data_IF_604919669849
#
_entry.id   IF_604919669849
#
_cell.length_a   1.000
_cell.length_b   1.000
_cell.length_c   1.000
_cell.angle_alpha   90.00
_cell.angle_beta   90.00
_cell.angle_gamma   90.00
#
_symmetry.space_group_name_H-M   'P 1'
#
loop_
_entity.id
_entity.type
_entity.pdbx_description
1 polymer ?
#
# COMPACT_ATOMS: atom_id res chain seq x y z
N UNK A 1 -2.80 0.92 -31.97
CA UNK A 1 -1.72 1.37 -31.15
C UNK A 1 -0.87 0.09 -30.31
N UNK A 2 0.54 0.95 -30.75
CA UNK A 2 1.54 -0.18 -30.61
C UNK A 2 2.33 -0.36 -29.25
N UNK A 3 2.26 -1.22 -28.74
CA UNK A 3 2.91 -2.05 -27.52
C UNK A 3 4.18 -0.40 -26.48
N UNK A 4 5.06 -0.09 -28.02
CA UNK A 4 5.95 1.26 -27.61
C UNK A 4 5.41 2.35 -27.44
N UNK A 5 4.49 3.09 -27.87
CA UNK A 5 4.06 4.08 -27.50
C UNK A 5 3.39 4.50 -25.97
N UNK A 6 3.49 3.49 -25.25
CA UNK A 6 3.24 3.27 -23.78
C UNK A 6 4.34 3.45 -23.20
N UNK A 7 5.64 3.30 -23.79
CA UNK A 7 7.14 3.58 -22.64
C UNK A 7 7.83 5.18 -23.03
N UNK A 8 7.48 5.48 -24.40
CA UNK A 8 8.04 7.02 -24.58
C UNK A 8 7.17 8.42 -23.84
N UNK A 9 5.47 8.25 -23.60
CA UNK A 9 4.81 9.20 -22.50
C UNK A 9 5.53 9.63 -21.36
N UNK A 10 5.67 10.92 -21.30
CA UNK A 10 6.30 11.62 -19.90
C UNK A 10 4.95 10.07 -18.99
N UNK A 11 5.66 9.87 -17.86
CA UNK A 11 4.85 9.63 -16.86
C UNK A 11 3.82 10.54 -16.52
N UNK A 12 2.36 10.59 -16.66
CA UNK A 12 1.33 10.73 -16.30
C UNK A 12 1.27 10.94 -14.94
N UNK A 13 2.42 10.87 -14.24
CA UNK A 13 2.00 11.46 -12.67
C UNK A 13 1.90 12.80 -12.44
N UNK A 14 0.73 13.01 -12.53
CA UNK A 14 0.20 14.49 -11.90
C UNK A 14 0.39 14.81 -10.35
N UNK A 15 1.35 15.80 -10.04
CA UNK A 15 1.80 16.31 -8.95
C UNK A 15 0.76 16.31 -7.62
N UNK A 16 -0.60 16.65 -8.19
CA UNK A 16 -1.52 17.23 -7.91
C UNK A 16 -2.44 15.75 -7.44
N UNK A 17 -2.31 14.78 -7.76
CA UNK A 17 -3.08 13.28 -7.58
C UNK A 17 -3.85 12.96 -8.41
N UNK A 18 -4.26 11.75 -8.90
CA UNK A 18 -5.32 11.01 -9.22
C UNK A 18 -6.93 11.18 -8.99
N UNK A 19 -7.37 11.45 -9.76
CA UNK A 19 -9.49 11.41 -9.02
C UNK A 19 -9.70 10.87 -10.30
N UNK A 20 -11.15 10.32 -9.66
CA UNK A 20 -11.98 9.55 -10.69
C UNK A 20 -13.73 10.42 -10.31
N UNK A 21 -14.11 10.95 -10.88
CA UNK A 21 -15.24 11.66 -11.11
C UNK A 21 -16.53 10.61 -11.41
N UNK A 22 -17.42 10.55 -10.99
CA UNK A 22 -18.89 9.87 -10.94
C UNK A 22 -19.92 10.92 -11.33
N UNK A 23 -20.41 11.31 -12.34
CA UNK A 23 -21.09 12.37 -12.45
C UNK A 23 -22.78 12.44 -12.76
N UNK A 24 -23.62 12.98 -12.64
CA UNK A 24 -24.68 12.89 -12.48
C UNK A 24 -25.02 14.35 -13.30
N UNK A 25 -25.48 14.42 -14.16
CA UNK A 25 -25.83 15.83 -15.19
C UNK A 25 -27.20 15.96 -15.29
N UNK A 26 -28.54 14.92 -14.99
CA UNK A 26 -29.56 15.11 -15.79
C UNK A 26 -30.58 14.91 -14.51
N UNK A 27 -31.77 16.08 -14.09
CA UNK A 27 -32.48 16.00 -13.14
C UNK A 27 -33.45 14.42 -12.74
N UNK A 28 -33.67 13.88 -14.09
CA UNK A 28 -34.30 12.64 -13.89
C UNK A 28 -33.44 11.61 -13.37
N UNK A 29 -32.09 11.72 -13.49
CA UNK A 29 -31.33 10.71 -12.86
C UNK A 29 -31.63 10.91 -11.22
N UNK A 30 -32.03 12.15 -10.98
CA UNK A 30 -31.97 11.71 -9.40
C UNK A 30 -33.32 10.83 -8.79
N UNK A 31 -34.04 10.08 -9.91
CA UNK A 31 -35.29 9.35 -9.70
C UNK A 31 -34.71 7.86 -9.52
N UNK A 32 -33.86 8.00 -10.15
CA UNK A 32 -32.98 6.34 -10.96
C UNK A 32 -32.22 6.27 -9.48
N UNK A 33 -32.71 5.58 -8.50
CA UNK A 33 -32.23 5.37 -7.22
C UNK A 33 -30.81 4.43 -7.31
N UNK A 34 -31.23 3.69 -8.17
CA UNK A 34 -30.10 2.30 -8.09
C UNK A 34 -29.17 2.47 -9.22
N UNK A 35 -28.94 3.65 -10.21
CA UNK A 35 -27.69 4.06 -10.75
C UNK A 35 -27.35 5.25 -10.45
N UNK A 36 -27.66 5.93 -9.45
CA UNK A 36 -26.75 7.20 -8.50
C UNK A 36 -25.96 6.12 -8.39
N UNK A 37 -24.74 7.36 -7.97
CA UNK A 37 -23.57 7.12 -6.82
C UNK A 37 -23.94 7.18 -5.55
N UNK A 38 -23.50 5.95 -5.00
CA UNK A 38 -23.85 5.53 -3.84
C UNK A 38 -23.61 6.53 -2.64
N UNK A 39 -22.73 7.57 -2.92
CA UNK A 39 -22.60 8.70 -1.90
C UNK A 39 -24.31 9.30 -2.06
N UNK A 40 -24.27 9.67 -2.93
CA UNK A 40 -26.02 10.88 -3.15
C UNK A 40 -26.69 9.59 -2.97
N UNK A 41 -26.95 8.89 -3.10
CA UNK A 41 -28.42 7.77 -2.53
C UNK A 41 -27.91 7.66 -0.75
N UNK A 42 -27.01 7.71 -0.57
CA UNK A 42 -26.89 8.11 1.28
C UNK A 42 -27.12 9.44 1.56
N UNK A 43 -27.01 10.09 0.76
CA UNK A 43 -27.33 11.75 1.42
C UNK A 43 -28.55 11.74 1.37
N UNK A 44 -29.52 11.51 0.20
CA UNK A 44 -30.91 11.25 0.08
C UNK A 44 -31.63 10.68 0.73
N UNK A 45 -31.12 9.35 1.12
CA UNK A 45 -31.80 8.66 2.51
C UNK A 45 -31.21 9.28 3.68
N UNK A 46 -30.81 10.20 4.19
CA UNK A 46 -30.53 11.21 5.12
C UNK A 46 -31.30 12.63 5.19
N UNK A 47 -31.32 13.08 4.14
CA UNK A 47 -31.75 14.09 3.89
C UNK A 47 -32.09 14.70 2.64
N UNK A 48 -33.40 14.06 2.82
CA UNK A 48 -34.72 13.84 1.19
C UNK A 48 -34.58 15.66 0.44
N UNK A 49 -35.07 16.26 1.43
CA UNK A 49 -34.96 17.53 0.99
C UNK A 49 -33.92 18.16 0.06
N UNK A 50 -32.67 17.30 0.23
CA UNK A 50 -31.41 18.22 -1.00
C UNK A 50 -31.70 17.35 -1.76
N UNK A 51 -32.67 16.47 -2.27
CA UNK A 51 -32.72 15.76 -3.99
C UNK A 51 -33.09 16.48 -4.75
N UNK A 52 -34.11 17.76 -4.05
CA UNK A 52 -34.65 18.65 -4.95
C UNK A 52 -34.07 19.62 -5.31
N UNK A 53 -33.02 20.02 -4.03
CA UNK A 53 -32.12 21.11 -4.14
C UNK A 53 -31.35 20.57 -5.75
N UNK A 54 -30.39 19.42 -5.08
CA UNK A 54 -30.04 19.07 -6.15
C UNK A 54 -30.44 18.96 -7.89
N UNK A 55 -31.75 18.54 -7.78
CA UNK A 55 -32.43 18.34 -9.25
C UNK A 55 -32.38 20.12 -9.50
N UNK A 56 -32.89 20.93 -9.16
CA UNK A 56 -33.04 22.27 -9.77
C UNK A 56 -31.49 22.45 -9.88
N UNK A 57 -29.79 22.22 -9.25
CA UNK A 57 -29.34 22.77 -9.73
C UNK A 57 -28.84 22.29 -11.14
N UNK A 58 -29.51 20.79 -11.40
CA UNK A 58 -28.99 19.90 -12.26
C UNK A 58 -30.08 20.41 -13.52
N UNK A 59 -30.77 20.46 -13.15
CA UNK A 59 -31.78 21.83 -14.67
C UNK A 59 -31.39 23.13 -14.93
N UNK A 60 -30.46 23.73 -14.31
CA UNK A 60 -29.92 25.12 -14.56
C UNK A 60 -28.52 24.66 -15.27
N UNK A 61 -28.51 23.63 -15.93
CA UNK A 61 -27.31 23.71 -16.71
C UNK A 61 -25.81 22.98 -16.01
N UNK A 62 -25.85 22.41 -14.89
CA UNK A 62 -24.78 22.23 -14.10
C UNK A 62 -25.06 20.50 -14.06
N UNK A 63 -23.84 20.09 -13.73
CA UNK A 63 -23.70 18.35 -13.03
C UNK A 63 -22.95 18.15 -11.64
N UNK A 64 -23.48 16.95 -11.11
CA UNK A 64 -22.58 16.70 -9.70
C UNK A 64 -22.06 15.67 -10.23
N UNK A 65 -20.18 15.92 -9.14
CA UNK A 65 -19.37 14.98 -9.61
C UNK A 65 -19.11 14.48 -7.94
N UNK A 66 -18.99 13.32 -8.06
CA UNK A 66 -18.69 12.55 -6.93
C UNK A 66 -16.77 11.98 -7.23
N UNK A 67 -16.29 12.98 -6.83
CA UNK A 67 -15.05 13.18 -6.91
C UNK A 67 -14.16 12.27 -5.60
N UNK A 68 -13.56 11.31 -6.09
CA UNK A 68 -12.18 10.19 -5.26
C UNK A 68 -11.22 10.31 -5.56
N UNK A 69 -10.64 10.46 -4.66
CA UNK A 69 -9.29 10.25 -4.51
C UNK A 69 -8.51 9.02 -5.08
N UNK A 70 -7.99 8.80 -5.96
CA UNK A 70 -7.14 7.35 -6.23
C UNK A 70 -6.12 7.28 -5.43
N UNK A 71 -5.18 8.66 -5.57
CA UNK A 71 -3.89 8.82 -4.95
C UNK A 71 -3.54 9.96 -4.18
N UNK A 72 -3.02 9.73 -3.13
CA UNK A 72 -3.07 10.75 -1.92
C UNK A 72 -1.91 11.77 -2.63
N UNK A 73 -2.59 12.76 -2.41
CA UNK A 73 -1.67 13.94 -2.80
C UNK A 73 -0.37 14.20 -2.45
N UNK A 74 0.97 14.32 -2.59
CA UNK A 74 2.00 14.37 -2.68
C UNK A 74 2.68 15.10 -1.27
N UNK A 75 2.12 16.35 -0.78
CA UNK A 75 2.72 17.12 0.10
C UNK A 75 1.89 16.87 1.37
N UNK A 76 0.84 15.48 1.27
CA UNK A 76 0.00 14.75 2.15
C UNK A 76 0.93 13.97 2.33
N UNK A 77 1.48 13.02 2.06
CA UNK A 77 2.44 12.14 2.32
C UNK A 77 3.35 12.35 2.48
N UNK A 78 4.21 13.68 1.96
CA UNK A 78 5.17 14.32 2.82
C UNK A 78 5.31 14.72 4.18
N UNK A 79 4.05 15.20 4.44
CA UNK A 79 3.90 15.56 6.02
C UNK A 79 3.10 14.66 6.74
N UNK A 80 2.74 13.73 6.25
CA UNK A 80 2.55 11.70 6.58
C UNK A 80 4.44 11.58 7.15
N UNK A 81 5.12 12.10 6.26
CA UNK A 81 6.62 11.17 6.13
C UNK A 81 7.36 12.11 7.36
N UNK A 82 7.40 13.43 6.76
CA UNK A 82 7.63 14.15 8.14
C UNK A 82 7.46 14.07 9.63
N UNK A 83 6.53 13.72 9.88
CA UNK A 83 5.52 13.74 11.15
C UNK A 83 6.49 11.99 11.88
N UNK A 84 5.97 11.14 11.32
CA UNK A 84 5.99 9.60 10.91
C UNK A 84 7.99 9.42 11.31
N UNK A 85 8.95 9.77 10.49
CA UNK A 85 9.68 9.35 10.49
C UNK A 85 10.57 10.77 11.60
N UNK A 86 10.36 11.56 11.99
CA UNK A 86 11.33 12.78 12.65
C UNK A 86 10.84 12.43 14.04
N UNK A 87 9.21 12.06 14.28
CA UNK A 87 8.90 12.58 15.34
C UNK A 87 8.75 11.24 16.14
N UNK A 88 7.45 10.36 15.27
CA UNK A 88 7.12 9.20 15.90
C UNK A 88 7.62 7.70 15.35
N UNK A 89 8.74 7.85 15.52
CA UNK A 89 9.67 6.50 15.00
C UNK A 89 9.20 5.87 14.27
N UNK A 90 8.51 6.36 13.22
CA UNK A 90 7.65 5.46 11.90
C UNK A 90 6.56 4.91 12.74
N UNK A 91 6.21 4.93 13.45
CA UNK A 91 4.45 5.06 13.56
C UNK A 91 3.55 5.76 12.80
N UNK A 92 2.25 5.11 12.19
CA UNK A 92 1.29 6.27 11.67
C UNK A 92 0.10 5.87 12.75
N UNK A 93 -0.25 4.43 12.74
CA UNK A 93 -1.57 4.18 13.55
C UNK A 93 -1.90 4.79 14.38
N UNK A 94 -0.80 4.76 15.46
CA UNK A 94 -1.19 5.86 16.57
C UNK A 94 -1.61 7.39 17.08
N UNK A 95 -1.53 7.43 15.76
CA UNK A 95 -2.19 8.72 15.77
C UNK A 95 -2.45 9.48 14.38
N UNK A 96 -2.35 8.79 13.18
CA UNK A 96 -2.85 9.56 11.99
C UNK A 96 -4.29 9.41 11.91
N UNK A 97 -5.01 8.17 12.39
CA UNK A 97 -6.41 7.70 12.13
C UNK A 97 -7.31 8.97 13.18
N UNK A 98 -6.48 8.97 14.64
CA UNK A 98 -7.01 10.19 15.14
C UNK A 98 -7.35 11.54 14.71
N UNK A 99 -5.59 11.74 14.27
CA UNK A 99 -5.94 13.04 13.52
C UNK A 99 -6.82 13.63 12.36
N UNK A 100 -6.88 12.34 11.65
CA UNK A 100 -7.82 12.79 10.61
C UNK A 100 -9.57 12.38 11.01
N UNK A 101 -10.02 11.39 11.91
CA UNK A 101 -10.96 11.77 12.56
C UNK A 101 -11.89 12.88 13.51
N UNK A 102 -10.53 12.39 14.56
CA UNK A 102 -11.40 13.89 15.85
C UNK A 102 -10.57 15.31 15.52
N UNK A 103 -9.71 15.48 14.58
CA UNK A 103 -8.82 16.22 14.83
C UNK A 103 -7.33 16.60 16.54
N UNK A 104 -7.67 15.13 16.32
CA UNK A 104 -6.85 14.68 17.70
C UNK A 104 -5.25 14.93 17.44
N UNK A 105 -4.64 16.19 17.78
CA UNK A 105 -3.05 16.42 17.57
C UNK A 105 -1.84 15.62 17.73
N UNK A 106 -1.39 15.00 17.41
CA UNK A 106 -0.13 13.97 17.62
C UNK A 106 0.84 14.95 18.79
N UNK A 107 1.07 13.98 19.75
CA UNK A 107 1.92 14.85 21.20
C UNK A 107 3.42 14.90 20.11
N UNK A 108 4.15 16.14 20.55
CA UNK A 108 5.28 16.52 19.97
C UNK A 108 5.83 16.76 21.08
N UNK A 109 7.64 16.39 21.49
CA UNK A 109 8.33 17.17 22.63
C UNK A 109 9.32 18.28 21.90
N UNK A 110 9.96 19.07 22.72
CA UNK A 110 10.74 20.08 22.41
C UNK A 110 11.90 19.95 21.23
N UNK A 111 12.21 18.61 21.98
CA UNK A 111 13.75 17.61 21.08
C UNK A 111 12.85 17.09 19.47
N UNK A 112 11.79 17.01 19.48
CA UNK A 112 11.06 16.64 18.13
C UNK A 112 10.99 18.02 17.04
N UNK A 113 10.69 18.75 17.53
CA UNK A 113 11.07 20.21 17.11
C UNK A 113 12.03 21.12 16.81
N UNK A 114 13.43 20.81 17.38
CA UNK A 114 14.77 20.93 17.02
C UNK A 114 15.02 19.91 15.89
N UNK A 115 14.79 18.75 16.04
CA UNK A 115 15.08 17.68 15.30
C UNK A 115 14.50 18.05 13.93
N UNK A 116 13.12 18.49 13.20
CA UNK A 116 12.50 18.43 12.50
C UNK A 116 13.19 19.82 11.97
N UNK A 117 13.25 21.03 12.95
CA UNK A 117 13.92 22.42 12.61
C UNK A 117 15.74 21.74 11.69
N UNK A 118 16.19 21.40 12.12
CA UNK A 118 17.61 21.07 11.34
C UNK A 118 17.51 19.96 10.31
N UNK A 119 16.41 19.85 9.97
CA UNK A 119 16.05 19.47 8.47
C UNK A 119 15.18 20.47 7.63
N UNK A 120 15.10 21.89 7.87
CA UNK A 120 14.11 22.58 7.03
C UNK A 120 12.64 22.21 7.43
N UNK A 121 11.77 21.69 7.71
CA UNK A 121 10.92 21.55 8.04
C UNK A 121 10.17 22.12 9.23
N UNK A 122 8.78 21.71 9.07
CA UNK A 122 7.97 22.34 10.35
C UNK A 122 7.03 21.86 10.77
N UNK A 123 7.19 21.13 11.87
CA UNK A 123 6.22 19.98 12.03
C UNK A 123 4.28 21.10 12.11
N UNK A 124 3.93 21.51 12.53
CA UNK A 124 3.22 22.78 12.48
C UNK A 124 2.46 23.00 11.44
N UNK A 125 3.30 23.06 10.26
CA UNK A 125 2.77 23.05 8.80
C UNK A 125 2.12 21.72 8.40
N UNK A 126 3.16 20.66 8.44
CA UNK A 126 2.91 19.32 8.12
C UNK A 126 1.69 18.93 8.79
N UNK A 127 1.36 19.67 10.29
CA UNK A 127 -0.44 19.09 10.74
C UNK A 127 -1.25 19.88 10.07
N UNK A 128 -0.83 20.85 9.67
CA UNK A 128 -1.89 21.89 9.20
C UNK A 128 -2.31 21.43 7.60
N UNK A 129 -1.25 21.04 6.89
CA UNK A 129 -1.27 20.47 5.67
C UNK A 129 -2.63 19.27 5.75
N UNK A 130 -2.17 17.94 6.37
CA UNK A 130 -2.92 16.85 6.41
C UNK A 130 -4.41 17.16 7.09
N UNK A 131 -4.88 18.45 8.15
CA UNK A 131 -5.89 18.52 8.56
C UNK A 131 -6.51 19.36 7.57
N UNK A 132 -6.10 20.12 6.52
CA UNK A 132 -6.54 20.99 5.48
C UNK A 132 -6.74 20.03 4.10
N UNK A 133 -6.40 19.09 3.90
CA UNK A 133 -6.27 18.26 2.94
C UNK A 133 -7.29 17.12 2.99
N UNK A 134 -7.45 17.05 4.58
CA UNK A 134 -8.16 15.43 4.93
C UNK A 134 -9.85 15.49 4.25
N UNK A 135 -10.76 16.73 3.59
CA UNK A 135 -11.65 16.52 3.20
C UNK A 135 -11.37 16.36 1.32
N UNK A 136 -10.47 16.42 1.02
CA UNK A 136 -10.41 16.21 -0.36
C UNK A 136 -10.62 14.89 -0.97
N UNK A 137 -10.15 13.65 -0.38
CA UNK A 137 -10.41 12.35 -0.40
C UNK A 137 -11.74 11.94 -1.01
N UNK A 138 -12.42 12.48 -0.68
CA UNK A 138 -13.74 11.93 -1.12
C UNK A 138 -15.00 13.24 -0.80
N UNK A 139 -15.47 13.87 -1.94
CA UNK A 139 -16.18 15.00 -1.64
C UNK A 139 -17.12 14.93 -2.87
N UNK A 140 -18.30 16.28 -3.17
CA UNK A 140 -19.11 16.49 -3.87
C UNK A 140 -18.27 17.77 -4.53
N UNK A 141 -18.26 17.81 -6.01
CA UNK A 141 -18.32 19.12 -6.83
C UNK A 141 -19.44 19.23 -7.57
N UNK A 142 -19.10 20.47 -8.31
CA UNK A 142 -20.02 20.99 -8.68
C UNK A 142 -19.11 20.70 -10.24
N UNK A 143 -19.69 20.28 -11.92
CA UNK A 143 -19.45 20.66 -12.72
C UNK A 143 -20.08 21.82 -13.81
N UNK A 144 -19.76 22.56 -14.21
CA UNK A 144 -20.37 23.89 -14.71
C UNK A 144 -20.07 23.50 -16.50
N UNK A 145 -21.46 22.37 -16.78
CA UNK A 145 -21.28 22.13 -18.32
C UNK A 145 -21.70 23.16 -19.42
N UNK A 146 -22.44 24.65 -18.99
CA UNK A 146 -22.65 25.56 -19.79
C UNK A 146 -22.00 26.94 -19.23
N UNK A 147 -21.04 26.38 -18.53
CA UNK A 147 -20.10 27.89 -18.41
C UNK A 147 -21.08 29.11 -17.82
N UNK A 148 -21.95 28.51 -16.98
CA UNK A 148 -22.64 30.05 -16.25
C UNK A 148 -22.14 30.17 -15.08
N UNK A 149 -21.23 29.53 -14.26
CA UNK A 149 -20.36 30.13 -13.36
C UNK A 149 -21.09 29.42 -12.13
N UNK A 150 -20.53 29.14 -10.86
CA UNK A 150 -20.46 28.66 -9.90
C UNK A 150 -20.88 29.63 -9.00
N UNK A 151 -22.16 29.46 -8.10
CA UNK A 151 -22.40 30.86 -6.93
C UNK A 151 -21.96 30.52 -5.65
N UNK A 152 -21.73 31.17 -5.10
CA UNK A 152 -21.21 31.12 -3.13
C UNK A 152 -22.16 30.38 -2.65
N UNK A 153 -23.55 30.50 -2.93
CA UNK A 153 -24.81 29.52 -1.95
C UNK A 153 -24.49 27.66 -2.67
N UNK A 154 -24.33 27.36 -4.15
CA UNK A 154 -23.73 26.56 -4.75
C UNK A 154 -22.71 25.96 -3.90
N UNK A 155 -21.82 26.31 -3.83
CA UNK A 155 -20.59 26.05 -3.60
C UNK A 155 -20.57 25.35 -2.35
N UNK A 156 -21.17 26.46 -1.06
CA UNK A 156 -21.60 26.27 -0.08
C UNK A 156 -22.49 25.01 0.20
N UNK A 157 -23.39 24.46 -0.44
CA UNK A 157 -24.54 23.55 -0.60
C UNK A 157 -23.35 22.39 -0.60
N UNK A 158 -22.18 22.48 -1.90
CA UNK A 158 -21.71 21.56 -1.80
C UNK A 158 -20.43 20.93 -0.95
N UNK A 159 -20.21 21.87 -0.16
CA UNK A 159 -19.89 21.55 1.18
C UNK A 159 -20.02 20.82 2.43
N UNK A 160 -21.62 21.52 2.48
CA UNK A 160 -22.93 20.62 3.60
C UNK A 160 -22.82 19.32 2.65
N UNK A 161 -23.37 19.17 1.62
CA UNK A 161 -23.37 17.54 0.92
C UNK A 161 -22.08 16.80 1.59
N UNK A 162 -21.01 17.38 1.34
CA UNK A 162 -19.70 17.06 1.71
C UNK A 162 -19.38 16.37 2.84
N UNK A 163 -20.47 17.08 3.65
CA UNK A 163 -20.04 17.09 5.56
C UNK A 163 -20.76 15.86 5.43
N UNK A 164 -21.81 15.55 5.32
CA UNK A 164 -22.84 14.44 5.36
C UNK A 164 -22.21 13.21 5.43
N UNK A 165 -21.05 13.07 4.17
CA UNK A 165 -20.53 11.69 3.16
C UNK A 165 -19.52 11.68 4.51
N UNK A 166 -18.86 12.70 5.56
CA UNK A 166 -17.41 12.76 5.73
C UNK A 166 -17.40 11.88 6.87
N UNK A 167 -17.81 11.95 7.90
CA UNK A 167 -17.66 10.49 9.02
C UNK A 167 -17.05 8.97 8.23
N UNK A 168 -18.04 8.60 6.87
CA UNK A 168 -17.69 7.48 6.20
C UNK A 168 -16.43 7.82 5.85
N UNK A 169 -16.41 8.94 4.96
CA UNK A 169 -15.29 9.41 3.62
C UNK A 169 -13.74 9.45 4.64
N UNK A 170 -13.84 9.82 6.08
CA UNK A 170 -12.66 9.35 6.62
C UNK A 170 -11.88 8.69 6.80
N UNK A 171 -12.48 7.32 7.03
CA UNK A 171 -11.92 5.92 6.73
C UNK A 171 -11.45 5.60 5.70
N UNK A 172 -11.98 5.89 4.60
CA UNK A 172 -11.24 6.00 2.72
C UNK A 172 -10.10 6.55 2.85
N UNK A 173 -10.23 7.82 3.79
CA UNK A 173 -8.77 8.64 3.34
C UNK A 173 -7.86 8.49 4.45
N UNK A 174 -7.84 7.66 5.74
CA UNK A 174 -7.06 7.20 6.61
C UNK A 174 -6.23 5.76 6.11
N UNK A 175 -7.48 4.92 5.23
CA UNK A 175 -6.94 3.86 4.91
C UNK A 175 -6.56 4.16 3.10
N UNK A 176 -6.46 5.32 2.35
CA UNK A 176 -5.88 5.52 1.74
C UNK A 176 -4.24 6.59 1.68
N UNK A 177 -4.56 7.21 2.41
CA UNK A 177 -3.03 7.59 3.36
C UNK A 177 -2.01 6.92 3.40
N UNK A 178 -2.44 5.72 4.64
CA UNK A 178 -1.66 4.94 5.11
C UNK A 178 -1.31 3.92 3.70
N UNK A 179 -2.00 3.45 2.51
CA UNK A 179 -1.63 2.45 1.54
C UNK A 179 -0.96 2.59 0.82
N UNK A 180 -1.19 4.48 0.20
CA UNK A 180 0.13 5.51 -0.13
C UNK A 180 0.93 5.61 -0.03
N UNK A 181 1.33 5.77 1.15
CA UNK A 181 1.95 6.36 2.21
C UNK A 181 3.19 4.51 1.93
N UNK A 182 2.94 3.63 2.09
CA UNK A 182 2.85 2.07 2.16
C UNK A 182 3.68 1.95 0.51
N UNK A 183 2.89 2.27 -0.45
CA UNK A 183 3.41 1.87 -1.73
C UNK A 183 4.42 3.15 -2.26
N UNK A 184 4.75 4.15 -1.53
CA UNK A 184 5.96 4.85 -2.04
C UNK A 184 6.86 3.99 -1.49
N UNK A 185 6.83 3.26 -0.58
CA UNK A 185 8.01 2.96 0.11
C UNK A 185 8.31 1.39 -0.29
N UNK A 186 7.31 0.84 -1.47
CA UNK A 186 7.09 -0.56 -1.59
C UNK A 186 7.44 -0.40 -3.25
N UNK A 187 7.51 -0.03 -4.25
CA UNK A 187 7.91 0.66 -5.66
C UNK A 187 8.26 -0.40 -6.19
N UNK A 188 9.30 -1.73 -5.76
CA UNK A 188 9.89 -2.79 -6.19
C UNK A 188 9.09 -3.99 -6.88
N UNK A 189 7.92 -3.72 -5.96
CA UNK A 189 6.66 -5.58 -6.37
C UNK A 189 6.92 -5.70 -8.19
N UNK A 190 6.68 -4.29 -8.59
CA UNK A 190 6.02 -4.25 -10.11
C UNK A 190 7.14 -4.54 -11.07
N UNK A 191 8.63 -4.29 -10.58
CA UNK A 191 9.90 -4.69 -11.48
C UNK A 191 9.96 -6.31 -11.08
N UNK A 192 9.32 -7.05 -10.08
CA UNK A 192 10.05 -8.24 -9.71
C UNK A 192 9.20 -8.85 -10.55
N UNK A 193 7.83 -9.16 -10.82
CA UNK A 193 6.69 -9.87 -11.58
C UNK A 193 7.59 -9.68 -13.05
N UNK A 194 7.71 -8.67 -13.40
CA UNK A 194 8.38 -8.48 -15.34
C UNK A 194 9.91 -9.36 -15.39
N UNK A 195 10.39 -9.07 -13.91
CA UNK A 195 11.85 -10.09 -13.75
C UNK A 195 11.31 -11.73 -13.96
N UNK A 196 10.25 -12.20 -13.67
CA UNK A 196 10.26 -13.18 -13.81
C UNK A 196 10.04 -13.77 -15.22
N UNK A 197 9.79 -12.90 -16.58
CA UNK A 197 9.57 -13.71 -17.63
C UNK A 197 11.00 -13.62 -18.11
N UNK A 198 12.06 -13.33 -17.45
CA UNK A 198 13.42 -13.17 -17.67
C UNK A 198 14.40 -14.29 -16.90
N UNK A 199 13.92 -14.28 -15.33
CA UNK A 199 14.50 -15.63 -14.97
C UNK A 199 14.25 -16.78 -15.19
N UNK A 200 12.37 -16.77 -15.57
CA UNK A 200 12.06 -18.39 -15.89
C UNK A 200 13.13 -18.73 -17.18
N UNK A 201 12.98 -18.28 -18.14
CA UNK A 201 13.98 -18.98 -19.26
C UNK A 201 15.74 -18.92 -19.05
N UNK A 202 16.17 -17.93 -18.11
CA UNK A 202 17.65 -18.71 -17.16
C UNK A 202 17.44 -19.35 -16.43
N UNK A 203 17.12 -19.64 -15.51
CA UNK A 203 16.98 -20.28 -14.51
C UNK A 203 16.86 -22.38 -15.46
N UNK A 204 15.64 -22.41 -16.29
CA UNK A 204 15.72 -23.03 -16.89
C UNK A 204 16.59 -23.90 -18.03
N UNK A 205 17.75 -22.62 -18.50
CA UNK A 205 18.77 -23.25 -18.90
C UNK A 205 19.65 -23.51 -18.35
N UNK A 206 20.10 -22.78 -17.27
CA UNK A 206 21.11 -22.74 -16.36
C UNK A 206 20.74 -24.33 -15.97
N UNK A 207 19.51 -24.95 -14.87
CA UNK A 207 19.27 -26.20 -14.69
C UNK A 207 19.27 -27.16 -15.38
N UNK A 208 19.74 -27.44 -16.68
CA UNK A 208 19.82 -27.82 -17.81
C UNK A 208 21.61 -27.98 -18.04
N UNK A 209 22.05 -26.89 -17.56
CA UNK A 209 23.38 -27.45 -17.59
C UNK A 209 24.40 -27.40 -16.44
N UNK A 210 24.04 -27.25 -15.16
CA UNK A 210 24.19 -28.14 -13.79
C UNK A 210 23.09 -28.62 -12.93
N UNK A 211 22.75 -29.54 -12.67
CA UNK A 211 22.01 -29.61 -11.65
C UNK A 211 22.13 -28.63 -10.38
N UNK A 212 21.05 -28.12 -9.91
CA UNK A 212 21.37 -26.98 -8.51
C UNK A 212 21.70 -25.51 -8.95
N UNK A 213 22.10 -24.97 -10.22
CA UNK A 213 22.39 -23.92 -10.47
C UNK A 213 21.41 -22.84 -10.56
N UNK A 214 20.15 -23.89 -11.81
CA UNK A 214 19.12 -22.90 -11.88
C UNK A 214 18.40 -22.64 -10.62
N UNK A 215 17.89 -23.35 -9.36
CA UNK A 215 17.74 -23.65 -8.26
C UNK A 215 18.24 -22.53 -7.73
N UNK A 216 19.78 -22.32 -7.56
CA UNK A 216 20.69 -21.33 -6.98
C UNK A 216 19.97 -19.82 -7.32
N UNK A 217 20.29 -19.52 -8.64
CA UNK A 217 19.60 -18.11 -9.70
C UNK A 217 18.15 -18.18 -9.08
N UNK A 218 17.59 -19.16 -9.57
CA UNK A 218 15.66 -18.78 -8.85
C UNK A 218 15.17 -18.05 -7.89
N UNK A 219 16.40 -19.13 -6.52
CA UNK A 219 16.51 -18.70 -5.10
C UNK A 219 17.22 -17.66 -5.19
N UNK A 220 18.08 -16.73 -5.47
CA UNK A 220 18.88 -15.71 -5.37
C UNK A 220 18.50 -14.15 -6.11
N UNK A 221 17.68 -14.46 -7.38
CA UNK A 221 17.57 -13.47 -8.01
C UNK A 221 16.50 -11.94 -7.52
N UNK A 222 15.34 -13.01 -7.08
CA UNK A 222 14.66 -11.94 -7.02
C UNK A 222 15.25 -11.43 -5.23
N UNK A 223 16.45 -11.14 -4.44
CA UNK A 223 16.91 -11.04 -3.41
C UNK A 223 17.76 -9.84 -3.81
N UNK A 224 18.41 -10.07 -4.91
CA UNK A 224 19.62 -9.37 -5.98
C UNK A 224 18.83 -8.71 -6.28
N UNK A 225 17.43 -8.79 -7.21
CA UNK A 225 16.72 -7.53 -7.92
C UNK A 225 16.50 -6.35 -6.70
N UNK A 226 15.62 -7.20 -5.85
CA UNK A 226 15.39 -6.21 -4.43
C UNK A 226 16.35 -5.47 -3.76
N UNK A 227 17.61 -5.85 -3.20
CA UNK A 227 18.53 -5.38 -2.73
C UNK A 227 19.57 -3.94 -3.62
N UNK A 228 19.33 -4.59 -4.81
CA UNK A 228 19.84 -3.76 -5.83
C UNK A 228 19.40 -2.22 -6.67
N UNK A 229 18.14 -2.56 -6.29
CA UNK A 229 17.09 -1.15 -6.64
C UNK A 229 16.97 -0.11 -5.00
N UNK A 230 16.93 -1.05 -4.40
CA UNK A 230 17.35 0.04 -3.15
C UNK A 230 18.27 0.58 -3.15
N UNK A 231 19.76 -0.25 -3.15
CA UNK A 231 20.97 0.57 -3.35
C UNK A 231 20.98 1.52 -4.25
N UNK A 232 20.36 1.20 -5.46
CA UNK A 232 20.20 2.44 -6.61
C UNK A 232 19.27 3.80 -6.31
N UNK A 233 18.28 3.25 -4.86
CA UNK A 233 17.77 4.72 -5.01
C UNK A 233 18.45 5.28 -3.68
N UNK A 234 19.00 4.39 -3.10
CA UNK A 234 19.92 5.52 -2.04
C UNK A 234 21.13 6.08 -2.51
N UNK A 235 21.56 5.59 -3.73
CA UNK A 235 22.50 6.04 -4.92
C UNK A 235 21.53 7.47 -5.05
N UNK A 236 21.12 7.31 -5.63
CA UNK A 236 19.96 8.56 -6.16
C UNK A 236 19.69 9.16 -5.24
N UNK A 237 19.79 9.11 -3.85
CA UNK A 237 19.88 10.30 -3.01
C UNK A 237 21.08 10.61 -2.23
N UNK A 238 22.46 10.33 -3.43
CA UNK A 238 23.55 11.12 -3.20
C UNK A 238 24.02 10.19 -1.61
N UNK A 239 24.21 8.94 -1.00
CA UNK A 239 25.15 8.00 -0.51
C UNK A 239 26.34 7.60 -1.05
N UNK A 240 27.04 7.51 -0.60
CA UNK A 240 28.39 7.34 -1.06
C UNK A 240 28.55 5.91 -1.42
N UNK A 241 29.46 5.21 -1.99
CA UNK A 241 29.20 3.55 -2.67
C UNK A 241 29.74 2.89 -1.33
N UNK A 242 30.80 3.37 -0.55
CA UNK A 242 31.30 2.48 0.59
C UNK A 242 30.18 2.34 1.49
N UNK A 243 29.70 2.93 1.71
CA UNK A 243 28.40 3.24 2.31
C UNK A 243 27.52 1.68 2.26
N UNK A 244 26.89 1.95 0.80
CA UNK A 244 26.40 1.07 0.23
C UNK A 244 26.91 -0.14 0.21
N UNK A 245 28.21 -0.30 0.15
CA UNK A 245 29.04 -1.61 0.35
C UNK A 245 29.08 -2.25 1.38
N UNK A 246 28.55 -1.50 2.39
CA UNK A 246 28.63 -2.49 3.77
C UNK A 246 27.14 -2.98 3.57
N UNK A 247 26.30 -2.56 3.40
CA UNK A 247 24.74 -3.03 2.97
C UNK A 247 25.23 -4.42 2.41
N UNK A 248 25.26 -4.68 1.26
CA UNK A 248 25.58 -5.56 0.37
C UNK A 248 25.67 -6.91 1.27
N UNK A 249 26.83 -6.69 2.04
CA UNK A 249 27.53 -7.71 3.52
C UNK A 249 25.93 -8.13 3.61
N UNK A 250 25.26 -8.07 3.97
CA UNK A 250 23.98 -8.96 4.49
C UNK A 250 23.36 -9.45 3.19
N UNK A 251 23.76 -9.68 1.89
CA UNK A 251 23.21 -10.60 0.99
C UNK A 251 24.20 -11.59 1.00
N UNK A 252 25.47 -11.70 1.55
CA UNK A 252 26.32 -12.94 2.14
C UNK A 252 25.62 -13.96 1.89
N UNK A 253 25.32 -14.06 3.38
CA UNK A 253 24.88 -15.28 4.21
C UNK A 253 23.48 -15.57 3.68
N UNK A 254 22.73 -14.94 3.30
CA UNK A 254 21.27 -14.99 2.13
C UNK A 254 21.43 -15.80 0.90
N UNK A 255 22.41 -15.76 0.43
CA UNK A 255 22.86 -16.31 -0.85
C UNK A 255 23.83 -17.69 -0.23
N UNK A 256 24.29 -17.77 0.41
CA UNK A 256 24.47 -18.94 1.40
C UNK A 256 24.00 -19.99 1.73
N UNK A 257 23.07 -19.53 2.65
CA UNK A 257 21.82 -20.35 2.59
C UNK A 257 21.00 -20.54 1.38
N UNK A 258 20.38 -20.07 0.50
CA UNK A 258 20.25 -20.22 -0.87
C UNK A 258 20.95 -21.33 -1.48
N UNK A 259 21.89 -21.16 -1.56
CA UNK A 259 23.20 -22.09 -2.19
C UNK A 259 22.87 -23.31 -1.93
N UNK A 260 23.28 -23.36 -0.45
CA UNK A 260 23.00 -24.46 0.43
C UNK A 260 21.64 -25.46 0.17
N UNK A 261 20.36 -24.36 0.00
CA UNK A 261 19.41 -25.14 0.09
C UNK A 261 18.66 -25.51 -1.80
N UNK A 262 19.01 -24.53 -2.56
CA UNK A 262 19.34 -25.03 -3.93
C UNK A 262 20.04 -26.79 -4.44
N UNK A 263 21.26 -26.72 -3.45
CA UNK A 263 21.40 -28.12 -3.63
C UNK A 263 21.37 -28.84 -2.80
N UNK A 264 20.59 -29.23 -1.74
CA UNK A 264 20.38 -30.20 -1.00
C UNK A 264 18.98 -30.32 -1.57
N UNK A 265 18.41 -30.16 -2.82
CA UNK A 265 17.35 -30.47 -2.83
C UNK A 265 17.74 -31.77 -4.00
N UNK A 266 18.25 -31.75 -4.63
CA UNK A 266 18.67 -32.83 -5.65
C UNK A 266 19.09 -34.36 -4.71
N UNK A 267 19.49 -34.20 -3.43
CA UNK A 267 20.19 -35.40 -2.83
C UNK A 267 18.84 -35.72 -2.10
N UNK A 268 18.28 -34.56 -1.66
CA UNK A 268 16.48 -35.21 -0.96
C UNK A 268 15.72 -35.94 -1.51
N UNK A 269 15.69 -35.63 -3.29
CA UNK A 269 14.74 -36.34 -4.11
C UNK A 269 15.08 -37.75 -4.23
N UNK A 270 16.38 -37.31 -4.63
CA UNK A 270 17.27 -38.56 -4.85
C UNK A 270 16.94 -39.44 -3.94
N UNK A 271 16.98 -39.51 -2.34
CA UNK A 271 16.80 -40.45 -0.95
C UNK A 271 15.31 -40.61 -0.73
N UNK A 272 14.41 -39.96 -2.29
CA UNK A 272 13.16 -40.77 -1.67
C UNK A 272 11.96 -39.46 -0.88
N UNK A 273 13.20 -38.52 0.07
CA UNK A 273 12.42 -37.21 0.68
C UNK A 273 12.04 -36.15 -0.13
N UNK A 274 11.11 -36.97 -0.82
CA UNK A 274 10.50 -35.44 -1.86
C UNK A 274 9.64 -34.00 -1.23
N UNK A 275 9.01 -34.60 -0.19
CA UNK A 275 8.51 -32.95 0.71
C UNK A 275 9.72 -32.20 1.09
N UNK A 276 10.86 -32.99 1.96
CA UNK A 276 11.97 -32.12 2.50
C UNK A 276 12.49 -31.47 1.35
N UNK A 277 12.65 -31.62 0.08
CA UNK A 277 13.02 -31.33 -1.14
C UNK A 277 12.60 -29.94 -0.92
N UNK A 278 11.34 -29.86 -1.45
CA UNK A 278 10.09 -29.30 -1.82
C UNK A 278 10.26 -28.26 -0.43
N UNK A 279 9.84 -28.17 0.79
CA UNK A 279 10.18 -27.32 1.57
C UNK A 279 11.91 -26.66 2.09
N UNK A 280 13.05 -27.32 1.70
CA UNK A 280 14.03 -26.67 1.82
C UNK A 280 14.47 -25.61 0.90
N UNK A 281 13.50 -26.01 -0.47
CA UNK A 281 14.24 -25.09 -1.93
C UNK A 281 12.71 -23.62 -1.32
N UNK A 282 11.77 -24.09 -1.19
CA UNK A 282 10.88 -22.93 -0.67
C UNK A 282 11.45 -21.90 0.76
N UNK A 283 11.76 -22.84 1.33
CA UNK A 283 12.69 -21.66 2.89
C UNK A 283 13.84 -21.01 2.50
N UNK A 284 14.66 -21.62 1.41
CA UNK A 284 15.62 -21.15 1.11
C UNK A 284 15.50 -19.88 -0.17
N UNK A 285 14.58 -19.99 -0.43
CA UNK A 285 14.15 -18.99 -1.89
C UNK A 285 13.53 -17.68 -1.01
N UNK A 286 13.09 -18.13 0.65
CA UNK A 286 12.80 -16.70 0.92
C UNK A 286 13.30 -16.30 2.05
N UNK A 287 14.23 -16.90 2.17
CA UNK A 287 15.56 -16.33 3.53
C UNK A 287 15.21 -14.68 4.17
N UNK A 288 15.56 -14.27 3.00
CA UNK A 288 16.12 -12.82 3.10
C UNK A 288 14.80 -12.16 3.79
N UNK A 289 13.49 -12.16 2.88
CA UNK A 289 12.20 -11.75 2.98
C UNK A 289 11.78 -11.92 4.76
N UNK A 290 12.02 -13.40 5.05
CA UNK A 290 11.43 -13.78 6.13
C UNK A 290 12.27 -12.95 7.55
N UNK A 291 13.59 -12.99 7.28
CA UNK A 291 14.55 -12.11 8.16
C UNK A 291 14.39 -10.67 8.33
N UNK A 292 13.75 -10.04 7.02
CA UNK A 292 13.45 -9.15 7.20
C UNK A 292 12.24 -8.61 8.08
N UNK A 293 11.27 -9.33 7.51
CA UNK A 293 10.40 -9.31 8.29
C UNK A 293 9.86 -9.17 9.67
N UNK A 294 10.93 -10.49 10.63
CA UNK A 294 11.02 -10.67 12.15
C UNK A 294 11.79 -9.77 12.53
N UNK A 295 12.86 -9.14 11.64
CA UNK A 295 13.82 -7.58 12.29
C UNK A 295 12.50 -6.55 12.11
N UNK A 296 11.78 -6.52 11.65
CA UNK A 296 11.12 -5.13 11.07
C UNK A 296 10.01 -5.29 12.06
N UNK A 297 9.47 -6.71 12.44
CA UNK A 297 8.34 -6.58 13.81
C UNK A 297 9.16 -6.01 15.35
N UNK A 298 10.59 -7.06 15.46
CA UNK A 298 11.27 -6.41 16.60
C UNK A 298 11.41 -5.07 16.55
N UNK A 299 11.85 -4.24 15.67
CA UNK A 299 12.12 -3.13 15.51
C UNK A 299 10.45 -2.18 15.73
N UNK A 300 9.46 -2.39 15.03
CA UNK A 300 8.13 -2.00 15.72
C UNK A 300 8.01 -1.63 17.25
N UNK A 301 8.20 -3.09 17.42
CA UNK A 301 8.25 -3.27 19.13
C UNK A 301 8.77 -2.70 19.69
N UNK A 302 10.33 -2.35 19.46
CA UNK A 302 11.03 -1.54 19.77
C UNK A 302 10.67 0.63 20.32
N UNK A 303 10.21 0.41 19.00
CA UNK A 303 9.70 2.17 18.91
C UNK A 303 8.74 2.12 19.61
N UNK A 304 7.53 1.31 20.17
CA UNK A 304 6.58 1.61 20.76
C UNK A 304 7.00 1.72 22.11
N UNK A 305 8.02 1.02 22.47
CA UNK A 305 8.69 1.65 24.17
C UNK A 305 8.83 2.80 23.73
N UNK A 306 9.96 3.34 22.98
CA UNK A 306 10.46 4.85 23.23
C UNK A 306 9.05 5.63 23.16
N UNK A 307 8.08 4.95 21.89
CA UNK A 307 6.93 6.23 22.32
C UNK A 307 6.10 6.45 23.27
N UNK A 308 6.10 5.21 23.86
CA UNK A 308 5.35 5.38 25.51
C UNK A 308 6.39 5.62 26.54
N UNK A 309 7.86 5.46 26.46
CA UNK A 309 8.86 5.94 27.22
C UNK A 309 8.86 7.93 26.91
N UNK A 310 8.57 8.22 25.64
CA UNK A 310 7.95 9.85 25.41
C UNK A 310 7.11 10.38 25.58
N UNK A 311 6.34 9.22 26.46
CA UNK A 311 4.67 9.94 26.41
C UNK A 311 4.10 10.20 25.44
N UNK A 312 4.29 9.71 24.56
CA UNK A 312 3.58 9.97 23.32
C UNK A 312 2.26 8.88 22.93
N UNK A 313 2.40 7.91 23.69
CA UNK A 313 1.15 7.02 24.27
C UNK A 313 0.84 6.40 25.29
N UNK A 314 -0.01 5.86 25.63
CA UNK A 314 -0.68 4.92 26.98
C UNK A 314 0.73 3.96 26.84
N UNK A 315 1.19 3.67 28.15
CA UNK A 315 2.12 2.53 28.60
C UNK A 315 1.57 0.92 28.31
N UNK A 316 1.36 0.77 27.08
CA UNK A 316 1.07 -0.74 26.78
C UNK A 316 1.77 -2.13 27.26
N UNK A 317 0.83 -3.26 27.70
CA UNK A 317 1.03 -4.37 28.29
C UNK A 317 1.45 -5.15 27.48
N UNK A 318 2.46 -5.74 27.27
CA UNK A 318 3.26 -7.28 26.57
C UNK A 318 2.48 -7.49 24.71
N UNK A 319 1.07 -7.87 25.73
CA UNK A 319 0.19 -8.36 24.30
C UNK A 319 -0.14 -6.76 23.52
N UNK A 320 -0.40 -6.06 24.18
CA UNK A 320 -1.35 -4.89 23.49
C UNK A 320 -0.58 -4.50 22.51
N UNK A 321 1.58 -4.12 23.05
CA UNK A 321 2.39 -3.85 22.32
C UNK A 321 2.36 -5.03 21.06
N UNK A 322 2.51 -6.06 21.15
CA UNK A 322 2.73 -6.91 20.12
C UNK A 322 1.89 -7.09 19.21
N UNK A 323 0.30 -6.67 19.34
CA UNK A 323 -0.66 -6.22 18.35
C UNK A 323 -0.55 -5.20 17.45
N UNK A 324 0.16 -4.05 18.14
CA UNK A 324 -0.04 -2.96 17.75
C UNK A 324 1.39 -2.78 16.72
N UNK A 325 2.62 -3.58 17.34
CA UNK A 325 3.69 -3.66 16.20
C UNK A 325 3.42 -4.53 15.00
N UNK A 326 2.20 -5.80 15.30
CA UNK A 326 1.98 -5.91 13.70
C UNK A 326 1.12 -5.61 13.38
N UNK A 327 0.44 -4.82 13.60
CA UNK A 327 -0.73 -3.71 13.00
C UNK A 327 0.38 -2.75 12.10
N UNK A 328 0.79 -2.23 12.97
CA UNK A 328 1.82 -1.13 12.30
C UNK A 328 2.71 -1.76 10.85
N UNK A 329 3.26 -3.10 11.34
CA UNK A 329 3.88 -3.68 10.01
C UNK A 329 3.26 -4.17 9.01
N UNK A 330 2.05 -4.47 9.42
CA UNK A 330 0.95 -5.06 8.29
C UNK A 330 -0.40 -4.09 7.70
N UNK A 331 0.46 -2.33 8.32
CA UNK A 331 -0.56 -1.55 7.55
C UNK A 331 -0.22 -1.33 6.22
N UNK A 332 1.57 -2.01 6.13
CA UNK A 332 2.08 -1.96 4.43
C UNK A 332 1.11 -3.25 3.69
N UNK A 333 0.63 -2.71 2.87
CA UNK A 333 -0.06 -4.15 1.93
C UNK A 333 0.81 -5.41 1.19
N UNK A 334 2.15 -4.48 0.97
CA UNK A 334 3.18 -5.08 0.36
C UNK A 334 3.94 -6.25 1.48
N UNK A 335 4.29 -5.79 2.81
CA UNK A 335 4.41 -6.31 3.99
C UNK A 335 3.90 -7.69 4.42
N UNK A 336 2.24 -7.33 4.13
CA UNK A 336 1.72 -8.16 4.36
C UNK A 336 1.41 -9.38 3.96
N UNK A 337 1.66 -9.17 2.32
CA UNK A 337 1.69 -9.65 1.22
C UNK A 337 2.90 -10.59 1.05
N UNK A 338 4.35 -10.01 1.32
CA UNK A 338 5.65 -10.79 1.32
C UNK A 338 5.61 -11.56 2.84
N UNK A 339 5.52 -11.64 3.96
CA UNK A 339 4.96 -12.49 4.86
C UNK A 339 4.05 -13.72 4.06
N UNK A 340 2.98 -13.64 3.88
CA UNK A 340 2.08 -14.37 3.48
C UNK A 340 2.77 -15.05 2.06
N UNK A 341 3.36 -14.40 1.43
CA UNK A 341 3.81 -15.53 -0.01
C UNK A 341 5.47 -16.18 0.78
N UNK A 342 5.98 -15.36 1.50
CA UNK A 342 6.89 -16.13 2.34
C UNK A 342 6.43 -17.39 3.17
N UNK A 343 5.52 -17.62 3.84
CA UNK A 343 4.92 -18.81 4.46
C UNK A 343 3.91 -20.15 3.48
N UNK A 344 3.56 -19.27 1.82
CA UNK A 344 3.43 -20.06 1.38
C UNK A 344 4.75 -21.01 0.28
N UNK A 345 5.69 -20.01 0.21
CA UNK A 345 6.50 -20.63 -0.93
C UNK A 345 6.96 -22.44 -0.19
N UNK A 346 7.17 -22.53 1.38
CA UNK A 346 7.56 -23.99 0.93
C UNK A 346 6.07 -24.26 0.50
N UNK A 347 5.22 -24.25 0.63
CA UNK A 347 4.18 -24.93 0.04
C UNK A 347 4.06 -25.52 -1.70
N UNK A 348 4.40 -24.29 -2.12
CA UNK A 348 4.70 -23.78 -3.32
C UNK A 348 6.04 -25.11 -4.09
N UNK A 349 6.81 -25.15 -3.09
CA UNK A 349 8.19 -25.95 -3.27
C UNK A 349 7.71 -27.23 -3.25
N UNK A 350 7.30 -27.59 -2.40
CA UNK A 350 6.08 -29.14 -1.88
C UNK A 350 5.64 -29.74 -3.09
N UNK A 351 4.93 -28.52 -3.69
CA UNK A 351 4.13 -29.09 -5.00
C UNK A 351 4.78 -29.69 -5.70
N UNK A 352 5.99 -28.12 -6.20
CA UNK A 352 7.06 -28.06 -7.16
C UNK A 352 7.73 -30.15 -6.98
N UNK A 353 8.03 -30.41 -5.86
CA UNK A 353 8.86 -31.36 -5.89
C UNK A 353 7.88 -32.64 -5.93
N UNK A 354 6.51 -32.70 -5.43
CA UNK A 354 5.07 -33.84 -5.50
C UNK A 354 4.99 -34.06 -6.89
N UNK A 355 5.45 -33.06 -7.92
CA UNK A 355 4.75 -32.68 -9.17
C UNK A 355 5.99 -33.27 -10.17
N UNK A 356 7.37 -33.27 -9.58
CA UNK A 356 8.43 -33.92 -10.29
C UNK A 356 8.76 -32.37 -11.28
N UNK A 357 8.63 -31.16 -10.84
CA UNK A 357 9.02 -30.49 -11.54
C UNK A 357 10.28 -29.98 -11.11
N UNK A 358 10.85 -29.82 -10.01
CA UNK A 358 12.17 -29.66 -9.49
C UNK A 358 13.39 -29.16 -10.48
N UNK A 359 13.10 -29.82 -11.87
CA UNK A 359 14.20 -29.51 -13.00
C UNK A 359 13.61 -28.61 -14.10
N UNK A 360 12.19 -27.48 -13.66
CA UNK A 360 12.21 -27.09 -14.48
C UNK A 360 12.00 -25.44 -13.97
N UNK A 361 13.13 -24.13 -14.93
CA UNK A 361 13.51 -23.24 -14.68
C UNK A 361 12.24 -22.50 -14.06
N UNK A 362 11.14 -22.47 -14.79
CA UNK A 362 10.02 -22.20 -15.17
C UNK A 362 9.12 -22.36 -13.51
N UNK A 363 8.89 -23.58 -13.12
CA UNK A 363 8.44 -23.57 -11.52
C UNK A 363 9.51 -23.58 -10.91
N UNK A 364 10.74 -23.25 -11.20
CA UNK A 364 12.03 -22.75 -9.90
C UNK A 364 11.55 -21.31 -9.63
N UNK A 365 11.54 -20.45 -11.07
CA UNK A 365 11.30 -18.97 -10.79
C UNK A 365 10.39 -18.93 -9.95
N UNK A 366 8.63 -19.54 -10.57
CA UNK A 366 7.57 -19.11 -9.76
C UNK A 366 7.40 -19.70 -8.28
N UNK A 367 8.32 -20.65 -7.85
CA UNK A 367 8.69 -20.92 -6.62
C UNK A 367 9.19 -19.78 -5.88
N UNK A 368 10.47 -18.87 -6.51
CA UNK A 368 11.07 -18.33 -5.66
C UNK A 368 10.93 -16.73 -5.84
N UNK A 369 10.09 -16.99 -6.49
CA UNK A 369 9.18 -15.82 -6.72
C UNK A 369 8.14 -15.54 -6.07
N UNK A 370 7.61 -16.93 -5.12
CA UNK A 370 6.28 -16.48 -4.51
C UNK A 370 5.74 -15.83 -3.29
N UNK A 371 6.75 -14.86 -2.59
CA UNK A 371 6.88 -13.98 -2.01
C UNK A 371 6.45 -12.78 -2.95
N UNK A 372 7.01 -12.22 -3.71
CA UNK A 372 6.98 -11.07 -5.04
C UNK A 372 5.33 -11.13 -5.65
N UNK A 373 5.14 -12.44 -6.25
CA UNK A 373 4.11 -12.31 -6.70
C UNK A 373 2.48 -12.09 -5.36
N UNK A 374 2.88 -12.75 -4.25
CA UNK A 374 1.91 -12.86 -3.31
C UNK A 374 1.64 -11.39 -2.70
N UNK A 375 2.70 -10.59 -2.50
CA UNK A 375 3.00 -9.03 -2.64
C UNK A 375 2.25 -7.95 -3.25
N UNK A 376 2.55 -8.20 -4.86
CA UNK A 376 2.06 -7.58 -5.91
C UNK A 376 0.32 -7.80 -5.80
N UNK A 377 -0.05 -9.00 -5.33
CA UNK A 377 -1.49 -9.47 -5.69
C UNK A 377 -2.09 -8.60 -4.20
N UNK A 378 -1.30 -8.46 -3.16
CA UNK A 378 -1.95 -7.94 -2.03
C UNK A 378 -2.14 -6.31 -2.11
N UNK A 379 -0.82 -6.01 -2.80
CA UNK A 379 -1.40 -4.56 -3.17
C UNK A 379 -2.36 -4.11 -4.11
N UNK A 380 -2.75 -5.14 -4.64
CA UNK A 380 -3.93 -5.02 -5.68
C UNK A 380 -5.16 -4.65 -5.29
N UNK A 381 -5.00 -6.12 -4.36
CA UNK A 381 -6.73 -6.72 -3.75
C UNK A 381 -6.58 -5.44 -2.84
N UNK A 382 -5.17 -4.83 -1.99
CA UNK A 382 -5.82 -3.90 -0.52
C UNK A 382 -6.21 -3.01 -1.61
N UNK A 383 -6.19 -1.94 -2.56
CA UNK A 383 -7.15 -1.32 -3.21
C UNK A 383 -8.13 -1.27 -3.43
N UNK A 384 -8.99 -2.16 -3.93
CA UNK A 384 -9.87 -2.79 -4.17
C UNK A 384 -10.83 -2.60 -2.82
N UNK A 385 -10.24 -3.72 -1.90
CA UNK A 385 -10.99 -4.01 -0.66
C UNK A 385 -11.23 -2.85 0.12
N UNK A 386 -10.57 -1.47 0.27
CA UNK A 386 -10.96 -0.32 0.98
C UNK A 386 -12.42 0.18 -0.05
N UNK A 387 -12.32 0.43 -1.09
CA UNK A 387 -13.63 0.65 -1.99
C UNK A 387 -14.57 -0.31 -1.70
N UNK A 388 -14.65 -1.28 -1.86
CA UNK A 388 -15.67 -2.01 -1.64
C UNK A 388 -15.93 -1.85 0.36
N UNK A 389 -14.95 -1.99 1.06
CA UNK A 389 -15.70 -1.55 2.74
C UNK A 389 -15.83 -0.34 2.70
N UNK A 390 -15.69 0.85 1.88
CA UNK A 390 -15.95 2.08 2.04
C UNK A 390 -17.74 2.01 1.06
N UNK A 391 -17.95 1.07 0.27
CA UNK A 391 -19.34 1.35 -0.19
C UNK A 391 -20.17 0.21 0.13
N UNK A 392 -19.69 -0.95 1.07
CA UNK A 392 -20.22 -1.86 2.30
C UNK A 392 -20.87 -1.25 3.32
N UNK A 393 -19.79 -0.24 3.94
CA UNK A 393 -20.76 0.43 5.04
C UNK A 393 -21.85 1.53 4.56
N UNK A 394 -21.42 2.64 3.38
CA UNK A 394 -22.49 2.82 2.98
C UNK A 394 -24.09 2.19 2.36
N UNK A 395 -23.41 0.97 2.52
CA UNK A 395 -25.21 0.17 1.75
C UNK A 395 -25.71 -0.48 2.94
N UNK A 396 -24.74 -0.58 3.99
CA UNK A 396 -25.44 -1.03 5.32
C UNK A 396 -25.91 0.20 6.16
N UNK A 397 -25.74 1.20 5.99
CA UNK A 397 -26.23 2.31 6.48
C UNK A 397 -27.24 2.64 6.03
N UNK A 398 -27.27 2.54 4.44
CA UNK A 398 -28.87 2.89 3.37
C UNK A 398 -29.84 1.80 4.32
N UNK A 399 -29.54 0.39 4.43
CA UNK A 399 -30.43 -0.36 4.63
C UNK A 399 -30.95 -0.48 6.28
N UNK A 400 -30.12 0.36 6.83
CA UNK A 400 -30.56 0.57 8.46
C UNK A 400 -31.80 1.87 8.47
N UNK A 401 -31.52 2.51 7.44
CA UNK A 401 -32.56 3.71 7.26
C UNK A 401 -33.85 3.65 6.53
N UNK A 402 -33.93 2.61 5.72
CA UNK A 402 -34.69 1.94 5.17
C UNK A 402 -35.93 1.15 6.42
N UNK A 403 -35.51 1.03 7.18
CA UNK A 403 -36.20 -0.15 8.32
C UNK A 403 -36.51 0.36 9.45
N UNK A 404 -36.25 1.71 9.34
CA UNK A 404 -36.88 2.54 10.38
C UNK A 404 -37.84 4.08 9.52
#
# INVERSE_FOLDING_TARGET
>A
MSFFERFTRPPQRSPVGTYRIEVVSLPEECEWEEYLPIELRYIFSRAPAYKEKVKEILGRGKAIGVRTVLRTPEHILKAVHTISVHTQWNYIITWLPTLLRDKHLPHFTQSDYTRVQEHGERLDNAVEIILRDRLRFKRLVLIDEENLGITHEEQRFMNELSELIYPLAVDYAVFRVIADNARERTHMAQTVIKGLFIVGPVAHVLEKFVSGIGKVFAASVDDILGESAEIMALRGSGFAWRELAKRSRILLPVFALATWGAFSVEPLLEEGYVIWGGIVFGLSAVALSLTTAIQSFFMYRRNLRLLADEKKIAILDGRARTRLALLQDFTNPARLGLLMGAALAPIMGIAGAVLGLMHNGWVLATIGSTESIVAGLTVFFADKISEWRFRRRLRTHLLTHQRV
#
